data_IF_399340308383
#
_entry.id   IF_399340308383
#
_cell.length_a   1.000
_cell.length_b   1.000
_cell.length_c   1.000
_cell.angle_alpha   90.00
_cell.angle_beta   90.00
_cell.angle_gamma   90.00
#
_symmetry.space_group_name_H-M   'P 1'
#
loop_
_entity.id
_entity.type
_entity.pdbx_description
1 polymer ?
#
# COMPACT_ATOMS: atom_id res chain seq x y z
N UNK A 1 -22.16 36.41 -10.66
CA UNK A 1 -23.15 35.68 -10.32
C UNK A 1 -22.54 33.97 -10.03
N UNK A 2 -22.09 34.02 -8.47
CA UNK A 2 -23.46 33.23 -7.82
C UNK A 2 -23.35 31.75 -7.69
N UNK A 3 -23.34 30.73 -7.29
CA UNK A 3 -22.88 30.50 -5.83
C UNK A 3 -22.61 28.64 -5.97
N UNK A 4 -21.34 28.50 -5.36
CA UNK A 4 -21.20 27.96 -3.77
C UNK A 4 -19.93 27.91 -3.38
N UNK A 5 -18.97 28.66 -2.64
CA UNK A 5 -17.65 28.62 -2.24
C UNK A 5 -17.64 27.66 -1.36
N UNK A 6 -18.58 26.17 -1.44
CA UNK A 6 -18.40 25.64 -0.56
C UNK A 6 -18.54 24.19 -1.40
N UNK A 7 -17.69 23.59 -1.96
CA UNK A 7 -17.45 22.01 -1.42
C UNK A 7 -15.86 21.18 -2.20
N UNK A 8 -15.15 21.79 -2.42
CA UNK A 8 -13.93 21.28 -3.25
C UNK A 8 -13.54 20.56 -1.86
N UNK A 9 -13.31 21.40 -0.10
CA UNK A 9 -12.82 20.12 0.65
C UNK A 9 -13.65 19.08 0.74
N UNK A 10 -15.08 18.93 0.38
CA UNK A 10 -15.90 17.75 0.69
C UNK A 10 -15.51 16.54 -0.48
N UNK A 11 -15.59 17.08 -1.77
CA UNK A 11 -14.92 16.20 -2.76
C UNK A 11 -13.69 15.53 -2.79
N UNK A 12 -12.93 15.93 -1.84
CA UNK A 12 -11.68 15.60 -1.18
C UNK A 12 -11.69 14.24 -0.18
N UNK A 13 -12.48 14.67 0.63
CA UNK A 13 -13.10 13.80 2.03
C UNK A 13 -13.87 12.71 1.10
N UNK A 14 -14.77 13.02 0.06
CA UNK A 14 -15.46 11.85 -0.39
C UNK A 14 -14.41 10.42 -1.41
N UNK A 15 -12.78 11.06 -1.51
CA UNK A 15 -11.96 10.17 -2.27
C UNK A 15 -11.27 9.46 -1.66
N UNK A 16 -11.35 9.44 0.11
CA UNK A 16 -10.86 8.51 0.94
C UNK A 16 -9.47 8.36 0.91
N UNK A 17 -8.71 9.64 0.68
CA UNK A 17 -7.14 9.37 0.57
C UNK A 17 -6.32 10.18 2.01
N UNK A 18 -7.60 9.73 3.18
CA UNK A 18 -6.66 9.55 3.94
C UNK A 18 -5.62 8.42 3.77
N UNK A 19 -4.13 8.79 4.04
CA UNK A 19 -3.00 7.89 3.79
C UNK A 19 -2.75 7.26 5.27
N UNK A 20 -2.98 6.05 5.03
CA UNK A 20 -2.72 4.93 6.50
C UNK A 20 -1.23 5.19 6.30
N UNK A 21 -0.95 6.31 7.66
CA UNK A 21 0.70 5.88 8.06
C UNK A 21 0.34 5.39 9.43
N UNK A 22 -0.34 4.50 9.67
CA UNK A 22 -0.49 3.15 10.80
C UNK A 22 0.49 2.06 10.25
N UNK A 23 1.44 2.57 10.83
CA UNK A 23 2.90 1.19 10.82
C UNK A 23 1.72 -0.41 10.53
N UNK A 24 1.31 -0.29 11.94
CA UNK A 24 0.36 -1.71 12.35
C UNK A 24 -0.71 -2.54 11.17
N UNK A 25 -1.16 -1.03 10.60
CA UNK A 25 -2.43 -1.86 9.95
C UNK A 25 -1.19 -2.24 8.37
N UNK A 26 -0.46 -1.55 8.03
CA UNK A 26 0.27 -2.06 6.82
C UNK A 26 1.15 -3.20 7.03
N UNK A 27 1.58 -3.20 8.08
CA UNK A 27 2.71 -4.55 8.92
C UNK A 27 1.31 -5.72 8.87
N UNK A 28 0.04 -5.65 8.86
CA UNK A 28 -1.24 -6.36 8.83
C UNK A 28 -1.09 -6.99 7.67
N UNK A 29 -1.67 -6.18 6.35
CA UNK A 29 -1.60 -6.20 4.81
C UNK A 29 -0.34 -6.91 4.56
N UNK A 30 1.00 -6.67 5.22
CA UNK A 30 1.89 -7.30 4.66
C UNK A 30 2.19 -8.85 4.88
N UNK A 31 1.72 -8.88 6.34
CA UNK A 31 1.60 -10.65 6.43
C UNK A 31 0.93 -10.84 5.77
N UNK A 32 -0.28 -10.80 5.30
CA UNK A 32 -1.36 -11.35 4.31
C UNK A 32 -0.75 -11.47 3.09
N UNK A 33 -0.40 -10.37 2.70
CA UNK A 33 -0.05 -10.72 0.75
C UNK A 33 1.06 -11.71 1.54
N UNK A 34 2.09 -11.45 1.67
CA UNK A 34 3.50 -12.84 1.95
C UNK A 34 3.11 -14.02 2.10
N UNK A 35 1.76 -14.09 3.40
CA UNK A 35 1.08 -15.70 3.15
C UNK A 35 0.32 -15.91 2.01
N UNK A 36 -0.16 -15.22 0.97
CA UNK A 36 -1.13 -15.21 -0.16
C UNK A 36 -0.13 -15.36 -1.52
N UNK A 37 1.12 -14.66 -1.11
CA UNK A 37 2.14 -15.42 -2.71
C UNK A 37 3.22 -15.88 -2.50
N UNK A 38 3.16 -16.70 -1.65
CA UNK A 38 4.38 -17.35 -1.04
C UNK A 38 5.27 -17.99 -2.13
N UNK A 39 5.34 -17.91 -3.69
CA UNK A 39 5.67 -17.71 -4.53
C UNK A 39 6.85 -16.51 -4.68
N UNK A 40 5.72 -15.32 -4.60
CA UNK A 40 7.10 -13.95 -4.91
C UNK A 40 7.56 -13.75 -4.15
N UNK A 41 7.47 -14.69 -2.73
CA UNK A 41 8.47 -14.40 -1.39
C UNK A 41 9.84 -14.82 -1.71
N UNK A 42 9.32 -16.52 -2.34
CA UNK A 42 10.37 -17.48 -2.54
C UNK A 42 11.52 -16.73 -3.75
N UNK A 43 10.62 -16.43 -4.84
CA UNK A 43 11.60 -15.29 -6.07
C UNK A 43 12.52 -14.35 -5.20
N UNK A 44 12.20 -13.46 -4.60
CA UNK A 44 12.48 -12.61 -4.01
C UNK A 44 13.75 -13.29 -3.42
N UNK A 45 13.53 -14.56 -2.11
CA UNK A 45 14.75 -14.90 -2.05
C UNK A 45 15.37 -15.61 -2.59
N UNK A 46 15.10 -16.13 -3.97
CA UNK A 46 16.06 -16.14 -4.91
C UNK A 46 17.01 -15.80 -5.49
N UNK A 47 16.72 -14.14 -5.04
CA UNK A 47 17.25 -13.45 -5.47
C UNK A 47 16.72 -12.39 -6.72
N UNK A 48 15.16 -12.65 -7.21
CA UNK A 48 14.85 -12.19 -7.87
C UNK A 48 14.35 -10.47 -7.63
N UNK A 49 14.46 -9.40 -7.66
CA UNK A 49 14.49 -8.32 -7.46
C UNK A 49 12.93 -8.10 -7.72
N UNK A 50 12.64 -8.08 -8.76
CA UNK A 50 11.26 -8.32 -9.32
C UNK A 50 10.17 -8.58 -8.61
N UNK A 51 10.10 -9.79 -8.21
CA UNK A 51 8.68 -10.12 -7.10
C UNK A 51 9.05 -8.82 -6.06
N UNK A 52 9.95 -8.47 -5.28
CA UNK A 52 9.38 -7.41 -4.73
C UNK A 52 8.27 -6.67 -5.21
N UNK A 53 8.81 -5.94 -6.23
CA UNK A 53 7.89 -4.77 -6.69
C UNK A 53 6.74 -5.09 -6.94
N UNK A 54 6.33 -6.80 -7.56
CA UNK A 54 5.22 -7.28 -7.42
C UNK A 54 4.07 -7.04 -5.80
N UNK A 55 5.00 -7.68 -4.90
CA UNK A 55 4.27 -7.78 -3.44
C UNK A 55 3.96 -6.54 -3.19
N UNK A 56 4.93 -5.30 -3.44
CA UNK A 56 4.23 -3.92 -3.39
C UNK A 56 3.13 -3.56 -4.09
N UNK A 57 3.38 -3.99 -5.36
CA UNK A 57 1.76 -3.52 -6.17
C UNK A 57 0.76 -4.44 -4.84
N UNK A 58 0.39 -5.65 -4.72
CA UNK A 58 -0.30 -6.34 -4.34
C UNK A 58 -0.89 -5.25 -2.88
N UNK A 59 0.38 -5.02 -1.91
CA UNK A 59 0.16 -4.31 -0.89
C UNK A 59 -0.68 -2.51 -1.21
N UNK A 60 -0.13 -2.14 -2.38
CA UNK A 60 -0.63 -1.04 -2.77
C UNK A 60 -2.24 -0.87 -3.31
N UNK A 61 -2.51 -1.86 -3.67
CA UNK A 61 -4.16 -2.34 -4.20
C UNK A 61 -4.86 -2.09 -3.09
N UNK A 62 -4.28 -3.07 -2.21
CA UNK A 62 -5.43 -3.92 -0.65
C UNK A 62 -5.67 -2.76 -0.71
N UNK A 63 -4.57 -1.76 0.25
CA UNK A 63 -4.41 -0.60 0.63
C UNK A 63 -5.63 0.62 0.00
N UNK A 64 -5.74 0.53 -1.36
CA UNK A 64 -6.48 0.96 -2.36
C UNK A 64 -5.27 2.43 -2.26
N UNK A 65 -4.09 2.78 -2.61
CA UNK A 65 -3.18 3.50 -2.85
C UNK A 65 -3.27 4.57 -1.67
N UNK A 66 -3.44 3.88 -0.50
CA UNK A 66 -3.99 4.66 0.83
C UNK A 66 -2.09 4.58 1.57
N UNK A 67 -1.77 3.62 0.76
CA UNK A 67 -0.25 3.24 2.06
C UNK A 67 0.82 4.03 0.83
N UNK A 68 2.53 4.53 2.04
CA UNK A 68 3.42 5.06 1.10
C UNK A 68 4.17 4.03 0.47
N UNK A 69 4.25 3.68 -0.49
CA UNK A 69 5.42 2.93 -0.95
C UNK A 69 6.00 2.81 -1.06
N UNK A 70 6.91 3.51 -0.93
CA UNK A 70 8.51 3.61 0.14
C UNK A 70 8.42 3.11 1.58
N UNK A 71 7.22 3.26 2.22
CA UNK A 71 7.45 2.40 3.52
C UNK A 71 7.13 1.34 3.67
N UNK A 72 6.19 0.94 2.38
CA UNK A 72 5.53 -0.43 2.19
C UNK A 72 6.96 -1.26 1.72
N UNK A 73 7.73 -0.74 1.09
CA UNK A 73 8.92 -1.41 0.01
C UNK A 73 9.82 -1.53 1.58
N UNK A 74 10.17 -0.97 1.91
CA UNK A 74 11.17 -0.88 3.72
C UNK A 74 10.11 -2.13 4.40
N UNK A 75 9.24 -1.79 5.18
CA UNK A 75 8.58 -2.70 5.68
C UNK A 75 8.68 -4.75 5.18
N UNK A 76 8.35 -4.27 3.75
CA UNK A 76 8.40 -5.81 3.11
C UNK A 76 9.67 -6.30 3.17
N UNK A 77 11.35 -5.34 2.96
CA UNK A 77 12.23 -6.14 2.94
C UNK A 77 12.56 -6.54 4.73
N UNK A 78 12.13 -5.52 4.89
CA UNK A 78 12.62 -5.96 6.93
C UNK A 78 11.59 -7.00 7.18
N UNK A 79 10.86 -7.88 6.32
CA UNK A 79 10.00 -8.79 6.82
C UNK A 79 10.47 -9.93 5.63
N UNK A 80 11.11 -10.32 4.87
CA UNK A 80 11.46 -10.92 3.95
C UNK A 80 12.76 -11.42 4.03
#
# INVERSE_FOLDING_TARGET
MWSTGKDAEAIVKEKGMVQISDASEITGIIDKVIADNPQSVADFKAGKEKAIGFLVGQIMKQTKGRANPEMVNKLLRERL
#
